data_IF_061151519137
#
_entry.id   IF_061151519137
#
_cell.length_a   1.000
_cell.length_b   1.000
_cell.length_c   1.000
_cell.angle_alpha   90.00
_cell.angle_beta   90.00
_cell.angle_gamma   90.00
#
_symmetry.space_group_name_H-M   'P 1'
#
loop_
_entity.id
_entity.type
_entity.pdbx_description
1 polymer ?
#
# COMPACT_ATOMS: atom_id res chain seq x y z
N UNK A 1 -50.35 -55.60 29.72
CA UNK A 1 -50.27 -55.28 28.66
C UNK A 1 -49.72 -53.63 28.54
N UNK A 2 -48.53 -53.57 27.97
CA UNK A 2 -47.90 -52.02 27.96
C UNK A 2 -48.39 -51.66 26.79
N UNK A 3 -49.22 -50.78 26.40
CA UNK A 3 -49.40 -50.36 24.69
C UNK A 3 -48.00 -49.37 24.42
N UNK A 4 -47.37 -49.50 23.61
CA UNK A 4 -46.59 -49.15 22.58
C UNK A 4 -47.09 -47.92 22.00
N UNK A 5 -47.00 -46.64 23.02
CA UNK A 5 -46.87 -44.95 22.69
C UNK A 5 -46.05 -45.10 21.57
N UNK A 6 -46.73 -45.13 20.28
CA UNK A 6 -45.86 -44.93 19.07
C UNK A 6 -45.49 -43.10 18.77
N UNK A 7 -43.97 -42.66 18.67
CA UNK A 7 -43.47 -41.23 18.82
C UNK A 7 -44.18 -41.02 17.26
N UNK A 8 -44.30 -40.12 16.59
CA UNK A 8 -44.25 -39.69 15.33
C UNK A 8 -43.33 -39.55 15.07
N UNK A 9 -42.80 -39.72 14.14
CA UNK A 9 -41.48 -39.77 12.99
C UNK A 9 -41.76 -38.28 12.54
N UNK A 10 -41.28 -37.24 12.78
CA UNK A 10 -41.41 -36.06 12.37
C UNK A 10 -40.65 -35.81 10.74
N UNK A 11 -40.53 -36.78 10.04
CA UNK A 11 -40.15 -36.64 9.50
C UNK A 11 -40.38 -35.08 8.01
N UNK A 12 -39.51 -34.43 7.61
CA UNK A 12 -39.33 -33.72 6.53
C UNK A 12 -39.90 -32.00 7.17
N UNK A 13 -40.91 -32.01 8.04
CA UNK A 13 -41.85 -30.68 7.94
C UNK A 13 -41.01 -29.91 9.07
N UNK A 14 -40.30 -30.76 10.18
CA UNK A 14 -39.49 -29.59 10.77
C UNK A 14 -38.34 -29.14 10.71
N UNK A 15 -37.45 -30.09 9.63
CA UNK A 15 -36.43 -29.56 8.88
C UNK A 15 -36.37 -28.62 8.10
N UNK A 16 -37.46 -28.77 7.45
CA UNK A 16 -37.90 -27.46 5.87
C UNK A 16 -38.12 -26.22 6.86
N UNK A 17 -38.85 -26.31 7.71
CA UNK A 17 -39.49 -24.95 8.66
C UNK A 17 -38.08 -24.63 9.46
N UNK A 18 -37.01 -25.31 10.02
CA UNK A 18 -35.37 -24.66 10.81
C UNK A 18 -34.70 -23.99 9.35
N UNK A 19 -34.99 -24.98 8.02
CA UNK A 19 -34.30 -24.40 7.06
C UNK A 19 -34.59 -22.98 6.41
N UNK A 20 -35.93 -22.88 6.52
CA UNK A 20 -36.44 -21.57 6.13
C UNK A 20 -36.44 -20.55 7.41
N UNK A 21 -36.31 -20.80 8.50
CA UNK A 21 -36.19 -20.04 9.49
C UNK A 21 -34.57 -19.20 9.53
N UNK A 22 -33.49 -20.41 9.03
CA UNK A 22 -32.10 -19.94 8.64
C UNK A 22 -31.82 -19.27 7.96
N UNK A 23 -32.55 -19.64 6.92
CA UNK A 23 -32.17 -18.67 5.06
C UNK A 23 -32.45 -17.22 5.71
N UNK A 24 -33.48 -16.98 6.26
CA UNK A 24 -34.48 -15.91 6.93
C UNK A 24 -33.39 -15.15 7.91
N UNK A 25 -32.67 -15.95 8.83
CA UNK A 25 -31.43 -15.12 9.50
C UNK A 25 -30.36 -14.97 8.99
N UNK A 26 -29.69 -15.98 7.79
CA UNK A 26 -28.88 -15.42 6.96
C UNK A 26 -29.13 -13.94 6.02
N UNK A 27 -29.94 -14.16 5.48
CA UNK A 27 -30.33 -12.07 4.91
C UNK A 27 -30.32 -11.80 5.58
N UNK A 28 -30.65 -11.57 6.92
CA UNK A 28 -30.88 -10.87 7.74
C UNK A 28 -29.31 -10.11 8.55
N UNK A 29 -28.39 -11.37 8.56
CA UNK A 29 -27.19 -11.01 8.68
C UNK A 29 -26.32 -10.45 6.99
N UNK A 30 -26.84 -10.80 6.03
CA UNK A 30 -26.25 -10.21 4.93
C UNK A 30 -26.61 -8.42 4.76
N UNK A 31 -27.97 -7.83 5.76
CA UNK A 31 -28.41 -6.96 5.52
C UNK A 31 -27.79 -6.11 6.54
N UNK A 32 -27.69 -7.31 7.69
CA UNK A 32 -27.12 -6.36 8.74
C UNK A 32 -25.64 -5.87 8.75
N UNK A 33 -24.86 -6.80 7.96
CA UNK A 33 -23.36 -6.65 7.50
C UNK A 33 -23.62 -5.24 6.70
N UNK A 34 -24.30 -4.85 5.79
CA UNK A 34 -24.42 -4.09 4.82
C UNK A 34 -24.90 -2.42 5.54
N UNK A 35 -25.43 -2.81 6.36
CA UNK A 35 -26.24 -1.83 7.10
C UNK A 35 -25.29 -0.82 8.19
N UNK A 36 -24.98 -2.19 9.14
CA UNK A 36 -23.76 -1.86 9.51
C UNK A 36 -22.60 -0.94 9.06
N UNK A 37 -22.25 -1.48 8.05
CA UNK A 37 -21.07 -0.96 6.80
C UNK A 37 -21.43 0.75 6.96
N UNK A 38 -22.43 0.73 5.96
CA UNK A 38 -23.55 1.87 5.96
C UNK A 38 -23.48 2.72 6.95
N UNK A 39 -24.06 2.36 8.35
CA UNK A 39 -24.18 3.27 9.47
C UNK A 39 -22.89 3.51 10.08
N UNK A 40 -21.57 2.75 10.00
CA UNK A 40 -19.89 3.07 10.24
C UNK A 40 -19.47 4.21 9.24
N UNK A 41 -20.04 4.49 8.35
CA UNK A 41 -19.64 5.00 7.17
C UNK A 41 -20.47 6.56 7.78
N UNK A 42 -21.48 6.63 8.02
CA UNK A 42 -22.02 7.98 8.66
C UNK A 42 -22.15 7.89 9.96
N UNK A 43 -21.46 7.57 10.80
CA UNK A 43 -21.25 8.16 12.47
C UNK A 43 -19.75 8.29 12.34
N UNK A 44 -18.88 7.75 10.98
CA UNK A 44 -17.48 8.57 10.68
C UNK A 44 -17.34 10.00 10.43
N UNK A 45 -18.42 10.02 9.47
CA UNK A 45 -18.52 11.62 9.02
C UNK A 45 -18.99 12.53 10.09
N UNK A 46 -19.97 12.03 11.15
CA UNK A 46 -20.23 12.65 12.12
C UNK A 46 -18.93 12.80 13.02
N UNK A 47 -18.30 11.80 13.42
CA UNK A 47 -17.04 11.79 14.58
C UNK A 47 -16.21 12.79 13.89
N UNK A 48 -15.62 12.90 13.30
CA UNK A 48 -14.94 13.48 12.39
C UNK A 48 -15.44 15.01 12.08
N UNK A 49 -16.37 15.15 12.20
CA UNK A 49 -16.75 16.51 12.03
C UNK A 49 -17.70 17.03 13.74
N UNK A 50 -17.06 16.21 13.94
CA UNK A 50 -17.54 16.57 16.26
C UNK A 50 -15.65 16.72 16.59
N UNK A 51 -14.46 16.55 15.89
CA UNK A 51 -13.17 16.50 16.13
C UNK A 51 -12.36 15.11 16.63
N UNK A 52 -13.12 14.23 16.78
CA UNK A 52 -12.77 12.91 17.04
C UNK A 52 -12.43 12.09 15.70
N UNK A 53 -10.68 12.05 15.51
CA UNK A 53 -9.95 11.52 14.57
C UNK A 53 -10.03 10.21 15.43
N UNK A 54 -10.60 8.81 14.61
CA UNK A 54 -9.83 7.60 14.54
C UNK A 54 -9.24 7.49 13.65
N UNK A 55 -8.01 6.24 13.94
CA UNK A 55 -6.74 5.56 13.06
C UNK A 55 -7.77 5.57 11.32
N UNK A 56 -6.53 5.33 10.26
CA UNK A 56 -7.63 5.60 8.79
C UNK A 56 -8.13 3.92 8.52
N UNK A 57 -7.99 3.28 9.80
CA UNK A 57 -8.75 1.76 9.96
C UNK A 57 -9.79 1.71 11.08
N UNK A 58 -9.72 2.16 11.74
CA UNK A 58 -10.58 1.29 13.27
C UNK A 58 -11.90 1.75 13.05
N UNK A 59 -12.41 2.26 11.52
CA UNK A 59 -13.52 2.51 11.50
C UNK A 59 -14.57 1.45 10.82
N UNK A 60 -13.06 0.54 10.02
CA UNK A 60 -13.60 -0.81 8.98
C UNK A 60 -14.16 -1.67 9.84
N UNK A 61 -13.59 -1.95 11.39
CA UNK A 61 -13.86 -3.07 12.35
C UNK A 61 -15.00 -2.77 13.02
N UNK A 62 -15.15 -1.80 13.24
CA UNK A 62 -16.54 -1.63 13.51
C UNK A 62 -18.39 -2.41 13.35
N UNK A 63 -18.04 -2.33 11.79
CA UNK A 63 -19.30 -3.10 11.39
C UNK A 63 -19.57 -4.87 11.41
N UNK A 64 -18.36 -5.53 11.67
CA UNK A 64 -17.91 -6.93 11.95
C UNK A 64 -18.02 -7.29 13.57
N UNK A 65 -17.12 -6.57 14.43
CA UNK A 65 -18.19 -6.50 15.89
C UNK A 65 -19.72 -6.32 16.36
N UNK A 66 -19.82 -5.45 15.29
CA UNK A 66 -21.69 -5.59 14.96
C UNK A 66 -22.56 -6.76 14.63
N UNK A 67 -22.14 -6.88 13.56
CA UNK A 67 -22.21 -8.60 12.87
C UNK A 67 -21.72 -9.26 13.55
N UNK A 68 -20.72 -9.92 14.12
CA UNK A 68 -20.55 -10.72 15.05
C UNK A 68 -21.98 -10.80 16.36
N UNK A 69 -22.05 -9.46 17.10
CA UNK A 69 -22.76 -9.59 18.48
C UNK A 69 -24.26 -9.94 17.65
N UNK A 70 -24.47 -9.47 16.75
CA UNK A 70 -26.50 -9.45 16.08
C UNK A 70 -26.40 -10.77 15.30
N UNK A 71 -25.50 -11.50 14.90
CA UNK A 71 -25.61 -12.68 14.69
C UNK A 71 -25.80 -14.04 15.47
N UNK A 72 -25.02 -13.33 17.18
CA UNK A 72 -25.02 -14.23 18.17
C UNK A 72 -27.09 -14.53 18.77
N UNK A 73 -27.31 -13.40 18.63
CA UNK A 73 -28.79 -12.90 18.54
C UNK A 73 -29.41 -13.75 18.13
N UNK A 74 -29.90 -13.61 16.28
CA UNK A 74 -30.75 -13.95 15.82
C UNK A 74 -30.07 -15.67 15.36
N UNK A 75 -29.16 -16.21 15.71
CA UNK A 75 -28.64 -17.62 16.46
C UNK A 75 -29.59 -18.11 17.39
N UNK A 76 -29.13 -17.49 18.43
CA UNK A 76 -30.19 -17.98 19.79
C UNK A 76 -31.65 -17.74 19.60
N UNK A 77 -32.51 -17.13 18.76
CA UNK A 77 -33.74 -16.74 18.37
C UNK A 77 -34.27 -17.72 17.15
N UNK A 78 -33.14 -18.25 16.34
CA UNK A 78 -33.58 -19.49 15.79
C UNK A 78 -33.49 -20.78 16.51
N UNK A 79 -32.58 -21.04 17.27
CA UNK A 79 -32.12 -22.02 18.11
C UNK A 79 -33.59 -22.47 19.24
N UNK A 80 -33.74 -21.11 19.83
CA UNK A 80 -34.87 -21.05 20.94
C UNK A 80 -36.19 -21.19 20.19
N UNK A 81 -36.15 -20.76 19.04
CA UNK A 81 -37.90 -20.99 18.50
C UNK A 81 -37.73 -22.55 17.67
N UNK A 82 -37.14 -23.09 17.34
CA UNK A 82 -36.80 -24.27 16.31
C UNK A 82 -36.82 -25.31 17.96
N UNK A 83 -36.14 -25.38 19.23
CA UNK A 83 -36.56 -26.32 20.23
C UNK A 83 -37.56 -26.07 20.78
N UNK A 84 -38.54 -24.44 20.99
CA UNK A 84 -39.61 -24.56 22.05
C UNK A 84 -40.72 -25.25 21.06
N UNK A 85 -40.82 -25.34 19.52
CA UNK A 85 -41.60 -25.13 18.37
C UNK A 85 -41.94 -26.78 18.06
N UNK A 86 -40.18 -27.63 17.64
CA UNK A 86 -40.38 -28.85 17.23
C UNK A 86 -39.54 -29.87 18.00
N UNK A 87 -39.31 -29.83 18.86
CA UNK A 87 -38.73 -30.66 20.17
C UNK A 87 -37.82 -31.15 20.29
N UNK A 88 -36.89 -31.00 19.13
CA UNK A 88 -35.90 -32.04 18.85
C UNK A 88 -34.58 -31.46 18.10
N UNK A 89 -33.45 -30.89 18.70
CA UNK A 89 -32.12 -30.50 17.72
C UNK A 89 -31.48 -31.81 17.42
N UNK A 90 -31.98 -32.72 16.58
CA UNK A 90 -30.91 -33.01 15.82
C UNK A 90 -30.10 -33.43 15.46
N UNK A 91 -28.99 -34.18 15.30
CA UNK A 91 -27.26 -33.86 15.00
C UNK A 91 -27.39 -33.46 13.53
N UNK A 92 -28.63 -33.68 12.81
CA UNK A 92 -28.60 -32.56 11.43
C UNK A 92 -28.53 -31.18 11.43
N UNK A 93 -29.43 -30.50 12.59
CA UNK A 93 -29.25 -29.22 13.16
C UNK A 93 -27.53 -28.68 13.34
N UNK A 94 -27.17 -29.63 14.05
CA UNK A 94 -26.12 -29.23 14.61
C UNK A 94 -25.06 -28.79 13.31
N UNK A 95 -25.03 -30.21 12.59
CA UNK A 95 -24.14 -30.11 11.10
C UNK A 95 -24.33 -28.69 11.05
N UNK A 96 -25.61 -28.42 10.09
CA UNK A 96 -25.79 -27.43 8.95
C UNK A 96 -25.32 -25.98 10.30
N UNK A 97 -25.32 -26.08 11.33
CA UNK A 97 -25.37 -24.74 12.28
C UNK A 97 -23.50 -24.62 12.34
N UNK A 98 -22.91 -26.00 12.68
CA UNK A 98 -21.52 -25.67 12.22
C UNK A 98 -20.93 -25.09 10.80
N UNK A 99 -21.37 -25.76 9.76
CA UNK A 99 -20.98 -25.76 8.81
C UNK A 99 -20.68 -23.88 8.71
N UNK A 100 -22.23 -23.65 8.35
CA UNK A 100 -22.93 -22.33 8.18
C UNK A 100 -21.72 -21.36 9.71
N UNK A 101 -21.29 -21.23 10.57
CA UNK A 101 -20.59 -20.80 11.03
C UNK A 101 -19.46 -20.89 10.56
N UNK A 102 -18.29 -21.97 10.10
CA UNK A 102 -17.39 -21.64 9.28
C UNK A 102 -17.23 -21.24 8.26
N UNK A 103 -18.71 -21.25 7.43
CA UNK A 103 -18.28 -20.38 6.15
C UNK A 103 -18.96 -18.83 6.69
N UNK A 104 -19.50 -18.41 7.77
CA UNK A 104 -19.31 -17.51 8.13
C UNK A 104 -17.95 -16.73 8.15
N UNK A 105 -17.35 -17.31 8.74
CA UNK A 105 -15.53 -17.01 9.88
C UNK A 105 -15.03 -16.79 8.53
N UNK A 106 -14.90 -17.87 7.33
CA UNK A 106 -14.23 -18.02 6.00
C UNK A 106 -14.69 -16.93 5.27
N UNK A 107 -15.66 -16.94 4.71
CA UNK A 107 -16.50 -15.32 3.96
C UNK A 107 -15.71 -14.05 4.33
N UNK A 108 -16.20 -13.89 6.09
CA UNK A 108 -15.21 -12.29 6.68
C UNK A 108 -13.38 -12.35 6.52
N UNK A 109 -13.07 -13.61 6.93
CA UNK A 109 -11.42 -13.55 6.63
C UNK A 109 -11.16 -13.43 5.24
N UNK A 110 -11.74 -14.13 4.03
CA UNK A 110 -11.84 -13.66 3.17
C UNK A 110 -11.83 -12.39 2.75
N UNK A 111 -13.39 -12.17 3.12
CA UNK A 111 -13.54 -10.42 2.77
C UNK A 111 -12.55 -9.28 3.71
N UNK A 112 -12.31 -9.30 4.43
CA UNK A 112 -11.21 -8.93 5.01
C UNK A 112 -9.50 -8.60 4.63
N UNK A 113 -9.04 -9.91 3.81
CA UNK A 113 -8.06 -10.10 3.31
C UNK A 113 -8.09 -9.27 1.72
N UNK A 114 -9.61 -9.58 1.14
CA UNK A 114 -9.70 -8.67 -0.45
C UNK A 114 -9.88 -6.99 -0.39
N UNK A 115 -10.34 -6.56 1.26
CA UNK A 115 -10.62 -5.24 1.57
C UNK A 115 -8.83 -5.28 1.49
N UNK A 116 -8.24 -5.73 2.34
CA UNK A 116 -6.95 -5.42 2.83
C UNK A 116 -5.99 -5.15 1.46
N UNK A 117 -5.76 -6.47 0.39
CA UNK A 117 -5.39 -6.14 -0.64
C UNK A 117 -5.37 -4.88 -1.59
N UNK A 118 -7.03 -4.94 -1.47
CA UNK A 118 -7.43 -3.69 -2.41
C UNK A 118 -7.32 -2.21 -1.74
N UNK A 119 -6.89 -2.25 -0.55
CA UNK A 119 -7.23 -0.84 0.19
C UNK A 119 -5.12 -0.48 0.64
N UNK A 120 -4.51 -1.53 0.18
CA UNK A 120 -3.60 -1.34 0.55
C UNK A 120 -2.78 -0.25 -0.66
N UNK A 121 -2.35 0.73 -0.03
CA UNK A 121 -1.29 1.62 -0.62
C UNK A 121 -0.06 1.81 -0.69
N UNK A 122 -0.08 0.49 -0.03
CA UNK A 122 1.78 -0.21 0.04
C UNK A 122 1.73 -0.91 -1.12
N UNK A 123 1.42 -1.65 -2.25
CA UNK A 123 2.22 -1.33 -3.88
C UNK A 123 2.76 -0.19 -4.23
N UNK A 124 3.90 0.37 -3.18
CA UNK A 124 5.37 1.17 -4.19
C UNK A 124 5.44 0.29 -5.67
N UNK A 125 5.30 0.63 -6.84
CA UNK A 125 4.68 -0.26 -7.43
C UNK A 125 3.97 -1.65 -7.61
N UNK A 126 2.85 -1.46 -8.36
CA UNK A 126 2.48 -3.19 -9.05
C UNK A 126 3.33 -3.55 -10.42
N UNK A 127 5.13 -2.38 -10.16
CA UNK A 127 6.09 -2.52 -11.40
C UNK A 127 7.53 -2.44 -10.89
N UNK A 128 7.77 -3.09 -9.88
CA UNK A 128 8.97 -2.36 -9.37
C UNK A 128 9.97 -3.25 -10.16
N UNK A 129 9.75 -4.67 -10.78
CA UNK A 129 10.31 -4.83 -11.51
C UNK A 129 10.70 -4.92 -13.01
N UNK A 130 9.61 -3.67 -13.84
CA UNK A 130 9.72 -3.31 -15.14
C UNK A 130 10.62 -1.87 -14.71
N UNK A 131 10.25 -1.20 -13.51
CA UNK A 131 10.78 0.03 -13.06
C UNK A 131 12.53 -0.36 -12.64
N UNK A 132 12.68 -1.77 -12.31
CA UNK A 132 14.21 -1.96 -11.84
C UNK A 132 14.95 -2.21 -13.62
N UNK A 133 14.35 -2.95 -14.53
CA UNK A 133 14.80 -3.37 -15.88
C UNK A 133 14.92 -1.98 -16.31
N UNK A 134 13.94 -1.06 -16.33
CA UNK A 134 14.09 0.70 -17.05
C UNK A 134 15.20 0.71 -16.39
N UNK A 135 15.48 0.55 -14.66
CA UNK A 135 16.72 1.29 -14.18
C UNK A 135 18.56 1.14 -14.73
N UNK A 136 18.27 -0.65 -14.69
CA UNK A 136 19.41 -1.72 -15.39
C UNK A 136 19.81 -1.18 -16.95
N UNK A 137 18.65 -0.84 -17.62
CA UNK A 137 18.93 -0.46 -19.02
C UNK A 137 19.33 0.64 -19.34
N UNK A 138 18.73 1.86 -18.29
CA UNK A 138 19.55 3.27 -18.54
C UNK A 138 20.67 3.20 -17.74
N UNK A 139 21.23 2.40 -16.41
CA UNK A 139 22.16 2.47 -15.72
C UNK A 139 23.25 2.05 -16.63
N UNK A 140 23.34 0.82 -17.80
CA UNK A 140 24.10 0.15 -18.48
C UNK A 140 24.19 1.13 -19.65
N UNK A 141 23.28 1.60 -20.17
CA UNK A 141 23.56 2.92 -21.64
C UNK A 141 24.67 4.15 -21.00
N UNK A 142 24.39 4.60 -19.79
CA UNK A 142 25.12 5.01 -18.72
C UNK A 142 26.48 4.80 -18.82
N UNK A 143 26.69 3.59 -18.28
CA UNK A 143 27.81 3.06 -18.04
C UNK A 143 28.71 2.85 -19.50
N UNK A 144 27.77 2.87 -20.90
CA UNK A 144 28.84 2.46 -22.32
C UNK A 144 29.31 3.55 -22.73
N UNK A 145 28.90 4.94 -22.25
CA UNK A 145 29.31 6.33 -22.42
C UNK A 145 30.99 5.99 -22.36
N UNK A 146 31.02 5.79 -21.36
CA UNK A 146 32.34 5.57 -20.54
C UNK A 146 33.05 7.31 -19.72
N UNK A 147 32.14 7.64 -19.63
CA UNK A 147 32.62 9.13 -19.26
C UNK A 147 33.08 9.33 -17.81
N UNK A 148 34.04 9.79 -17.84
CA UNK A 148 34.47 10.13 -16.91
C UNK A 148 34.72 11.71 -16.08
N UNK A 149 34.32 11.89 -14.88
CA UNK A 149 34.24 12.84 -14.76
C UNK A 149 34.23 13.53 -12.67
N UNK A 150 34.89 14.61 -12.77
CA UNK A 150 35.10 14.95 -11.89
C UNK A 150 35.49 16.32 -11.48
N UNK A 151 35.28 17.01 -10.14
CA UNK A 151 34.70 17.62 -9.39
C UNK A 151 36.02 18.26 -8.74
N UNK A 152 36.50 19.56 -9.12
CA UNK A 152 37.16 20.22 -8.17
C UNK A 152 36.71 21.58 -7.83
N UNK A 153 36.93 22.41 -6.96
CA UNK A 153 36.95 24.04 -6.26
C UNK A 153 37.96 24.31 -5.96
N UNK A 154 38.65 25.74 -6.37
CA UNK A 154 39.46 26.57 -5.62
C UNK A 154 38.85 28.03 -6.32
N UNK A 155 39.74 28.59 -5.28
CA UNK A 155 39.47 30.17 -5.12
C UNK A 155 37.89 30.77 -5.47
N UNK A 156 36.73 30.20 -5.09
CA UNK A 156 35.37 30.36 -5.55
C UNK A 156 35.30 30.04 -6.93
N UNK A 157 35.68 29.23 -7.36
CA UNK A 157 35.63 28.69 -8.79
C UNK A 157 35.61 27.15 -8.44
N UNK A 158 33.71 26.52 -8.78
CA UNK A 158 34.09 24.92 -9.18
C UNK A 158 34.49 24.32 -10.84
N UNK A 159 35.26 23.81 -10.87
CA UNK A 159 35.65 23.26 -11.58
C UNK A 159 35.33 21.78 -12.26
N UNK A 160 34.72 21.87 -13.69
CA UNK A 160 34.06 20.01 -13.57
C UNK A 160 34.45 19.66 -14.96
N UNK A 161 35.86 18.60 -14.77
CA UNK A 161 36.22 17.91 -16.24
C UNK A 161 35.14 16.71 -16.15
N UNK A 162 34.87 16.61 -17.80
CA UNK A 162 34.13 15.42 -18.42
C UNK A 162 34.96 15.09 -19.58
N UNK A 163 35.63 13.83 -19.57
CA UNK A 163 36.22 13.12 -20.50
C UNK A 163 35.17 11.88 -20.90
N UNK A 164 35.83 10.98 -22.01
CA UNK A 164 35.25 9.98 -22.59
C UNK A 164 36.26 9.34 -22.43
N UNK A 165 35.72 7.95 -23.20
CA UNK A 165 36.66 6.75 -23.15
C UNK A 165 37.66 6.64 -23.48
N UNK A 166 38.04 7.76 -24.30
CA UNK A 166 39.12 7.70 -25.24
C UNK A 166 40.13 9.07 -24.66
N UNK A 167 39.92 9.60 -23.39
CA UNK A 167 40.38 10.90 -22.66
C UNK A 167 39.92 12.17 -23.64
N UNK A 168 39.12 12.24 -24.70
CA UNK A 168 38.78 13.60 -25.01
C UNK A 168 37.66 14.43 -24.49
N UNK A 169 37.47 15.60 -24.03
CA UNK A 169 36.89 16.19 -23.45
C UNK A 169 35.40 15.84 -24.11
N UNK A 170 34.09 15.81 -23.23
CA UNK A 170 32.46 15.77 -23.37
C UNK A 170 31.95 16.74 -23.29
N UNK A 171 31.19 17.22 -24.17
CA UNK A 171 30.29 18.24 -24.41
C UNK A 171 28.89 17.69 -24.49
N UNK A 172 28.47 17.73 -23.61
CA UNK A 172 26.55 17.26 -23.34
C UNK A 172 25.62 18.48 -23.63
N UNK A 173 24.54 17.68 -24.70
CA UNK A 173 24.02 18.57 -25.17
C UNK A 173 23.03 19.52 -24.23
N UNK A 174 22.36 18.88 -23.14
CA UNK A 174 21.92 19.97 -21.64
C UNK A 174 22.75 18.86 -21.01
N UNK A 175 22.98 20.08 -19.80
CA UNK A 175 23.48 19.77 -17.98
C UNK A 175 22.82 20.62 -17.23
N UNK A 176 22.46 19.91 -15.99
CA UNK A 176 22.13 20.55 -14.78
C UNK A 176 23.10 19.73 -14.04
N UNK A 177 23.08 21.01 -12.73
CA UNK A 177 24.06 20.68 -11.52
C UNK A 177 23.37 21.56 -10.79
N UNK A 178 22.97 20.88 -9.31
CA UNK A 178 22.52 21.28 -8.26
C UNK A 178 23.75 20.68 -7.25
N UNK A 179 24.54 21.93 -6.48
CA UNK A 179 25.64 21.91 -5.29
C UNK A 179 25.02 21.90 -4.08
N UNK A 180 25.07 21.31 -3.03
CA UNK A 180 24.56 21.04 -1.61
C UNK A 180 24.94 20.38 -0.78
N UNK A 181 24.75 20.08 0.71
CA UNK A 181 25.24 19.82 1.29
C UNK A 181 24.41 18.62 2.00
N UNK A 182 25.50 17.85 2.19
CA UNK A 182 24.55 16.25 2.43
C UNK A 182 23.77 15.87 3.17
N UNK A 183 22.95 16.96 4.18
CA UNK A 183 21.93 17.12 5.00
C UNK A 183 21.13 18.18 5.16
N UNK A 184 21.38 19.25 4.29
CA UNK A 184 20.33 20.22 4.10
C UNK A 184 20.23 21.17 2.68
N UNK A 185 19.13 21.01 2.80
CA UNK A 185 18.38 21.36 1.49
C UNK A 185 18.49 23.11 1.64
N UNK A 186 18.58 23.35 2.30
CA UNK A 186 18.68 25.02 2.35
C UNK A 186 19.51 25.77 1.64
N UNK A 187 20.91 25.05 1.33
CA UNK A 187 21.91 25.67 0.58
C UNK A 187 22.39 24.72 -0.86
N UNK A 188 20.83 24.40 -1.41
CA UNK A 188 20.88 23.98 -2.74
C UNK A 188 21.54 25.03 -3.51
N UNK A 189 22.05 25.46 -4.21
CA UNK A 189 22.43 26.26 -5.61
C UNK A 189 22.71 25.53 -6.55
N UNK A 190 21.91 25.93 -7.85
CA UNK A 190 22.18 25.42 -9.05
C UNK A 190 23.02 25.97 -9.63
N UNK A 191 23.99 25.62 -10.72
CA UNK A 191 25.14 25.57 -11.15
C UNK A 191 25.02 26.27 -12.46
N UNK A 192 25.35 26.99 -13.12
CA UNK A 192 25.45 28.10 -14.13
C UNK A 192 26.42 27.95 -14.49
N UNK A 193 26.93 26.61 -15.17
CA UNK A 193 28.42 26.40 -15.84
C UNK A 193 28.78 27.26 -17.31
N UNK A 194 29.65 27.77 -17.16
CA UNK A 194 30.60 28.05 -18.97
C UNK A 194 31.46 27.72 -19.17
N UNK A 195 31.99 27.43 -19.93
CA UNK A 195 32.71 26.31 -20.33
C UNK A 195 33.59 27.29 -20.98
N UNK A 196 35.68 27.05 -20.33
CA UNK A 196 36.44 27.80 -20.25
C UNK A 196 37.48 27.21 -21.33
N UNK A 197 36.83 26.08 -22.16
CA UNK A 197 37.94 25.73 -23.00
C UNK A 197 38.54 24.53 -22.71
N UNK A 198 38.65 24.03 -21.26
CA UNK A 198 39.21 22.86 -20.36
C UNK A 198 38.39 22.28 -19.66
N UNK A 199 37.34 23.08 -19.35
CA UNK A 199 36.49 22.71 -17.88
C UNK A 199 35.31 23.56 -17.84
N UNK A 200 33.95 23.05 -17.44
CA UNK A 200 33.00 23.92 -16.93
C UNK A 200 33.24 23.98 -15.69
N UNK A 201 33.11 25.57 -15.91
CA UNK A 201 33.51 26.37 -14.39
C UNK A 201 31.78 27.34 -14.20
N UNK A 202 31.97 27.27 -12.83
CA UNK A 202 30.89 28.15 -12.22
C UNK A 202 31.12 28.62 -11.23
N UNK A 203 31.26 29.75 -10.67
CA UNK A 203 31.37 30.56 -9.67
C UNK A 203 30.57 30.46 -8.39
N UNK A 204 31.01 30.03 -7.62
CA UNK A 204 30.57 29.39 -6.26
C UNK A 204 30.98 29.78 -4.92
N UNK A 205 30.15 29.97 -4.18
CA UNK A 205 30.55 30.69 -2.33
C UNK A 205 30.40 29.53 -1.93
N UNK A 206 31.57 28.29 -1.52
CA UNK A 206 31.77 27.37 -0.46
C UNK A 206 32.57 27.93 0.67
N UNK A 207 31.85 27.31 1.80
CA UNK A 207 32.37 27.02 3.38
C UNK A 207 33.38 26.13 3.38
N UNK A 208 34.27 25.65 4.06
CA UNK A 208 34.73 24.41 3.93
C UNK A 208 33.99 23.34 4.55
N UNK A 209 34.69 22.00 3.69
CA UNK A 209 33.53 21.04 4.36
C UNK A 209 33.31 20.14 3.50
N UNK A 210 32.61 19.14 3.45
CA UNK A 210 32.19 18.28 2.27
C UNK A 210 30.93 19.06 1.65
N UNK A 211 30.67 18.42 -0.02
CA UNK A 211 29.91 19.32 -0.49
C UNK A 211 29.48 18.10 -1.66
N UNK A 212 27.99 18.11 -1.74
CA UNK A 212 27.81 17.11 -3.03
C UNK A 212 27.23 18.02 -4.22
N UNK A 213 27.69 17.14 -5.63
CA UNK A 213 27.19 17.94 -6.78
C UNK A 213 26.07 17.08 -7.23
N UNK A 214 25.03 17.05 -7.03
CA UNK A 214 24.08 16.33 -8.24
C UNK A 214 23.96 16.78 -9.37
N UNK A 215 24.29 15.86 -10.74
CA UNK A 215 24.25 16.13 -11.75
C UNK A 215 23.62 15.72 -12.55
N UNK A 216 23.07 16.36 -13.51
CA UNK A 216 22.21 15.06 -15.07
C UNK A 216 22.83 16.06 -16.19
N UNK A 217 23.45 14.84 -17.47
CA UNK A 217 23.59 15.34 -18.76
C UNK A 217 22.93 14.54 -19.39
N UNK A 218 22.85 15.10 -20.65
CA UNK A 218 22.35 14.54 -22.32
C UNK A 218 23.23 14.04 -22.78
N UNK A 219 24.09 13.35 -23.66
CA UNK A 219 24.66 12.97 -23.98
C UNK A 219 24.38 13.11 -25.89
N UNK A 220 24.92 13.45 -26.80
CA UNK A 220 24.60 13.45 -28.01
C UNK A 220 23.71 12.74 -28.67
N UNK A 221 24.07 11.28 -28.48
CA UNK A 221 22.91 9.99 -28.92
C UNK A 221 21.52 10.31 -27.75
N UNK A 222 21.65 11.10 -26.86
CA UNK A 222 20.62 11.16 -25.98
C UNK A 222 20.10 10.53 -24.96
N UNK A 223 21.60 9.83 -24.22
CA UNK A 223 21.80 9.06 -23.03
C UNK A 223 21.75 10.21 -21.98
N UNK A 224 20.97 9.69 -21.36
CA UNK A 224 20.97 10.69 -19.67
C UNK A 224 21.78 9.86 -18.91
N UNK A 225 22.65 10.74 -19.02
CA UNK A 225 23.72 10.77 -17.40
C UNK A 225 23.48 11.32 -16.27
N UNK A 226 23.39 10.40 -15.20
CA UNK A 226 23.55 10.93 -13.91
C UNK A 226 23.96 10.42 -12.84
N UNK A 227 24.93 11.30 -12.26
CA UNK A 227 26.06 11.19 -11.04
C UNK A 227 26.10 11.98 -9.65
N UNK A 228 26.08 11.38 -8.60
CA UNK A 228 26.81 12.22 -7.52
C UNK A 228 28.18 12.58 -7.41
N UNK A 229 28.47 13.64 -7.33
CA UNK A 229 30.07 13.79 -6.83
C UNK A 229 30.28 14.55 -5.84
N UNK A 230 31.27 14.17 -4.58
CA UNK A 230 31.48 14.34 -3.82
C UNK A 230 32.97 15.24 -3.63
N UNK A 231 32.68 16.99 -3.81
CA UNK A 231 33.95 17.93 -3.55
C UNK A 231 33.65 17.80 -1.92
N UNK A 232 35.28 17.89 -1.59
CA UNK A 232 36.08 18.63 -0.46
C UNK A 232 36.76 19.94 -0.63
N UNK A 233 36.57 21.12 0.04
CA UNK A 233 36.79 22.05 -0.05
C UNK A 233 37.87 21.98 1.24
N UNK A 234 39.22 21.88 0.71
CA UNK A 234 40.40 22.59 1.55
C UNK A 234 40.87 24.04 1.58
N UNK A 235 41.10 24.40 2.88
CA UNK A 235 40.95 26.02 3.06
C UNK A 235 42.49 26.32 2.09
#
# INVERSE_FOLDING_TARGET
MNAAVATPKSGGKGFLYFAALFLLGLAANLVGLYGGYWLGLQLNKVLVGLGVSFGEYSWMILPFFLAIMFWGVAAATVIGSSVTRVGQFMGGHMFVTVLLAFTTIIGVNLALAYNAVATFPGLEVKNSYVASQEFNKRKAAQEALGWDVSASAEDGILRLVMNGPDGAPVYPTEMEAILGRATQIKDDQVLEFTHDGKAFVAPVTLARGNWNIRMTATAEDGTLYSRRLVLHVKK
#
